data_IF_683795582405
#
_entry.id   IF_683795582405
#
_cell.length_a   1.000
_cell.length_b   1.000
_cell.length_c   1.000
_cell.angle_alpha   90.00
_cell.angle_beta   90.00
_cell.angle_gamma   90.00
#
_symmetry.space_group_name_H-M   'P 1'
#
loop_
_entity.id
_entity.type
_entity.pdbx_description
1 polymer ?
#
# COMPACT_ATOMS: atom_id res chain seq x y z
N UNK A 1 9.01 2.56 12.51
CA UNK A 1 7.61 1.96 12.25
C UNK A 1 6.85 1.52 10.62
N UNK A 2 8.23 0.97 9.82
CA UNK A 2 8.02 -0.08 8.48
C UNK A 2 8.14 -1.40 9.37
N UNK A 3 7.41 -2.25 8.27
CA UNK A 3 7.14 -3.85 8.64
C UNK A 3 7.09 -4.42 7.56
N UNK A 4 7.47 -5.58 6.99
CA UNK A 4 7.62 -6.61 6.43
C UNK A 4 7.12 -7.92 6.27
N UNK A 5 6.41 -8.31 5.91
CA UNK A 5 5.96 -9.99 6.23
C UNK A 5 5.86 -10.66 4.68
N UNK A 6 6.63 -11.71 4.70
CA UNK A 6 7.59 -11.93 5.47
C UNK A 6 8.47 -11.30 6.56
N UNK A 7 9.07 -11.72 6.99
CA UNK A 7 9.96 -11.15 8.09
C UNK A 7 11.22 -10.75 7.33
N UNK A 8 12.06 -9.56 7.39
CA UNK A 8 13.36 -9.22 6.56
C UNK A 8 13.92 -10.53 6.71
N UNK A 9 14.19 -11.07 8.04
CA UNK A 9 14.91 -12.56 8.32
C UNK A 9 14.77 -13.94 8.18
N UNK A 10 13.45 -13.47 7.50
CA UNK A 10 12.78 -15.24 6.77
C UNK A 10 12.98 -14.71 5.67
N UNK A 11 13.08 -13.72 5.30
CA UNK A 11 13.22 -13.68 3.56
C UNK A 11 14.63 -13.87 3.49
N UNK A 12 15.89 -12.92 3.92
CA UNK A 12 17.20 -13.35 4.51
C UNK A 12 17.62 -14.72 4.25
N UNK A 13 17.04 -15.99 4.54
CA UNK A 13 17.26 -17.12 5.37
C UNK A 13 16.51 -17.79 4.13
N UNK A 14 15.62 -17.47 3.21
CA UNK A 14 15.17 -18.41 2.10
C UNK A 14 15.85 -18.86 1.25
N UNK A 15 16.00 -19.46 0.77
CA UNK A 15 16.77 -20.62 -0.36
C UNK A 15 16.48 -20.23 -1.74
N UNK A 16 17.60 -19.10 -2.38
CA UNK A 16 17.33 -18.77 -3.71
C UNK A 16 15.91 -18.81 -4.96
N UNK A 17 15.32 -20.31 -4.86
CA UNK A 17 14.11 -20.38 -5.50
C UNK A 17 12.51 -19.72 -4.52
N UNK A 18 12.79 -19.76 -3.16
CA UNK A 18 11.74 -19.34 -2.43
C UNK A 18 12.22 -17.84 -2.86
N UNK A 19 12.96 -17.10 -2.40
CA UNK A 19 12.95 -15.84 -3.12
C UNK A 19 12.37 -15.15 -4.55
N UNK A 20 12.44 -16.41 -5.55
CA UNK A 20 11.47 -16.31 -6.67
C UNK A 20 10.74 -15.94 -6.75
N UNK A 21 9.66 -16.65 -5.92
CA UNK A 21 8.59 -16.67 -5.26
C UNK A 21 7.55 -16.60 -4.00
N UNK A 22 7.93 -15.62 -3.78
CA UNK A 22 7.71 -14.94 -2.38
C UNK A 22 6.22 -14.43 -2.35
N UNK A 23 4.91 -15.46 -1.46
CA UNK A 23 4.04 -15.47 -1.90
C UNK A 23 3.57 -14.60 -0.47
N UNK A 24 2.38 -13.18 -1.06
CA UNK A 24 1.43 -12.70 0.12
C UNK A 24 2.65 -12.21 1.08
N UNK A 25 3.48 -11.04 0.02
CA UNK A 25 4.40 -9.86 0.56
C UNK A 25 3.50 -9.26 1.09
N UNK A 26 3.56 -8.33 2.05
CA UNK A 26 3.58 -7.13 2.67
C UNK A 26 4.32 -6.20 2.87
N UNK A 27 4.69 -5.16 2.61
CA UNK A 27 5.46 -4.06 3.25
C UNK A 27 4.22 -3.13 4.17
N UNK A 28 4.56 -2.82 4.70
CA UNK A 28 3.40 -1.90 5.73
C UNK A 28 4.33 -0.74 6.32
N UNK A 29 3.95 0.34 7.03
CA UNK A 29 4.42 1.42 7.97
C UNK A 29 3.15 1.73 9.02
N UNK A 30 3.55 1.33 10.08
CA UNK A 30 2.18 1.79 11.32
C UNK A 30 1.73 2.74 11.34
N UNK A 31 0.22 2.94 10.96
CA UNK A 31 -0.18 4.75 11.41
C UNK A 31 -0.49 5.01 10.03
N UNK A 32 0.70 4.85 8.52
CA UNK A 32 0.26 4.87 7.43
C UNK A 32 -0.32 4.24 6.25
N UNK A 33 -0.36 3.04 6.88
CA UNK A 33 -0.71 1.82 5.69
C UNK A 33 0.00 1.32 5.37
N UNK A 34 -0.30 0.36 4.28
CA UNK A 34 0.45 -1.23 3.60
C UNK A 34 0.31 -1.24 2.07
N UNK A 35 0.99 -2.06 1.75
CA UNK A 35 0.62 -2.41 0.06
C UNK A 35 0.63 -4.09 0.44
N UNK A 36 -0.23 -4.79 0.16
CA UNK A 36 0.01 -6.16 -0.32
C UNK A 36 0.17 -6.54 -1.73
N UNK A 37 0.93 -7.27 -1.96
CA UNK A 37 1.40 -7.83 -3.75
C UNK A 37 0.81 -9.36 -3.60
N UNK A 38 -0.52 -9.18 -4.68
CA UNK A 38 -1.64 -9.79 -5.32
C UNK A 38 -1.15 -10.92 -6.25
N UNK A 39 0.28 -10.95 -6.52
CA UNK A 39 1.23 -12.31 -7.02
C UNK A 39 2.22 -12.24 -6.08
N UNK A 40 3.15 -13.40 -6.09
CA UNK A 40 4.47 -14.06 -5.97
C UNK A 40 5.43 -13.12 -6.81
N UNK A 41 6.29 -12.58 -5.63
CA UNK A 41 7.29 -11.83 -5.53
C UNK A 41 8.51 -12.32 -6.07
N UNK A 42 9.32 -11.80 -6.75
CA UNK A 42 10.73 -12.21 -7.40
C UNK A 42 11.38 -10.85 -6.82
N UNK A 43 12.54 -11.42 -5.41
CA UNK A 43 13.07 -10.65 -4.77
C UNK A 43 14.79 -11.04 -5.24
N UNK A 44 15.02 -11.69 -6.02
CA UNK A 44 16.60 -12.18 -6.30
C UNK A 44 17.28 -11.28 -7.01
N UNK A 45 16.92 -10.26 -7.38
CA UNK A 45 17.96 -9.53 -7.30
C UNK A 45 16.89 -7.97 -6.82
N UNK A 46 16.81 -7.76 -5.80
CA UNK A 46 16.34 -6.98 -4.90
C UNK A 46 17.15 -6.58 -3.34
N UNK A 47 17.70 -5.57 -3.39
CA UNK A 47 18.75 -5.44 -1.96
C UNK A 47 17.33 -5.48 -0.73
N UNK A 48 17.45 -6.63 0.14
CA UNK A 48 15.91 -6.70 0.95
C UNK A 48 15.98 -5.18 1.87
N UNK A 49 16.68 -4.70 1.99
CA UNK A 49 17.25 -3.67 3.35
C UNK A 49 16.32 -2.14 2.49
N UNK A 50 17.14 -2.66 0.74
CA UNK A 50 15.90 -1.17 0.03
C UNK A 50 14.12 -1.20 -0.26
N UNK A 51 13.59 -2.17 0.26
CA UNK A 51 12.08 -2.48 0.30
C UNK A 51 11.49 -1.90 0.79
N UNK A 52 11.97 -1.17 2.45
CA UNK A 52 11.03 -0.33 3.76
C UNK A 52 11.61 0.57 3.19
N UNK A 53 11.11 1.75 2.20
CA UNK A 53 11.22 3.51 2.74
C UNK A 53 12.21 4.12 1.27
N UNK A 54 12.48 2.91 0.93
CA UNK A 54 13.63 3.54 -0.45
C UNK A 54 12.59 2.90 -1.70
N UNK A 55 12.46 1.53 -2.31
CA UNK A 55 11.50 1.00 -2.72
C UNK A 55 10.36 1.30 -2.75
N UNK A 56 9.88 0.64 -1.26
CA UNK A 56 8.34 1.05 -0.72
C UNK A 56 7.97 1.94 -0.25
N UNK A 57 7.75 3.35 -0.67
CA UNK A 57 7.49 4.73 0.22
C UNK A 57 5.94 5.26 0.94
N UNK A 58 5.90 4.86 2.49
CA UNK A 58 4.72 5.04 3.12
C UNK A 58 4.75 6.29 3.61
N UNK A 59 4.11 7.61 3.00
CA UNK A 59 3.82 8.51 3.41
C UNK A 59 2.33 8.92 4.14
N UNK A 60 2.25 9.80 4.77
CA UNK A 60 0.40 10.27 5.18
C UNK A 60 -0.15 10.52 3.67
N UNK A 61 -1.10 9.63 3.62
CA UNK A 61 -2.07 9.60 2.40
C UNK A 61 -1.63 8.75 1.47
N UNK A 62 -0.32 8.36 1.03
CA UNK A 62 0.30 8.19 0.28
C UNK A 62 1.30 6.58 0.23
N UNK A 63 0.70 5.89 -0.77
CA UNK A 63 1.90 4.58 -0.57
C UNK A 63 2.54 4.57 -2.26
N UNK A 64 3.67 4.72 -2.01
CA UNK A 64 4.51 4.65 -3.90
C UNK A 64 5.02 3.36 -3.94
N UNK A 65 5.62 2.42 -4.83
CA UNK A 65 6.36 1.74 -5.35
C UNK A 65 7.17 2.12 -6.13
N UNK A 66 8.85 2.25 -6.38
CA UNK A 66 9.49 2.59 -7.11
C UNK A 66 9.33 4.12 -7.20
N UNK A 67 9.65 4.93 -5.84
CA UNK A 67 9.30 6.42 -6.34
C UNK A 67 10.43 7.07 -7.71
N UNK A 68 11.23 6.76 -7.48
CA UNK A 68 12.25 6.86 -8.58
C UNK A 68 11.76 6.21 -10.39
N UNK A 69 11.66 6.62 -11.25
CA UNK A 69 11.15 6.41 -12.59
C UNK A 69 12.11 5.49 -13.06
N UNK A 70 13.92 5.77 -12.80
CA UNK A 70 15.04 5.83 -13.69
C UNK A 70 15.20 4.48 -12.96
N UNK A 71 14.94 3.76 -11.45
CA UNK A 71 15.13 2.41 -11.15
C UNK A 71 13.68 1.63 -11.39
N UNK A 72 12.63 2.06 -11.54
CA UNK A 72 11.56 1.33 -11.93
C UNK A 72 11.50 0.30 -13.10
N UNK A 73 11.64 -1.18 -12.26
CA UNK A 73 11.57 -1.96 -13.33
C UNK A 73 10.29 -2.36 -14.50
N UNK A 74 10.26 -3.11 -15.54
CA UNK A 74 9.32 -3.10 -16.06
C UNK A 74 8.09 -3.84 -15.53
N UNK A 75 6.87 -3.46 -15.92
CA UNK A 75 5.72 -4.14 -15.69
C UNK A 75 5.47 -5.61 -15.14
N UNK A 76 5.32 -6.24 -14.24
CA UNK A 76 5.21 -7.33 -14.14
C UNK A 76 6.43 -8.11 -13.44
N UNK A 77 7.66 -7.54 -12.74
CA UNK A 77 9.20 -7.45 -12.73
C UNK A 77 8.79 -6.93 -10.95
N UNK A 78 9.73 -7.72 -9.99
CA UNK A 78 10.54 -7.33 -9.15
C UNK A 78 8.71 -6.84 -8.65
N UNK A 79 9.11 -5.72 -7.42
CA UNK A 79 7.75 -5.25 -6.83
C UNK A 79 6.80 -4.57 -7.78
N UNK A 80 7.30 -4.33 -9.31
CA UNK A 80 6.64 -3.58 -10.09
C UNK A 80 5.10 -4.57 -10.61
N UNK A 81 4.51 -5.43 -9.65
CA UNK A 81 3.34 -6.02 -9.70
C UNK A 81 1.80 -5.78 -8.96
N UNK A 82 0.47 -5.93 -9.40
CA UNK A 82 -0.31 -5.54 -9.02
C UNK A 82 -0.27 -6.06 -7.43
N UNK A 83 -1.18 -5.06 -7.31
CA UNK A 83 -1.29 -5.13 -5.70
C UNK A 83 -2.22 -4.06 -5.08
N UNK A 84 -2.83 -4.67 -3.67
CA UNK A 84 -3.78 -4.21 -2.63
C UNK A 84 -3.16 -3.25 -1.72
N UNK A 85 -3.23 -2.13 -1.92
CA UNK A 85 -2.85 -0.76 -1.38
C UNK A 85 -3.81 -0.47 -0.12
N UNK A 86 -3.65 -0.08 1.28
CA UNK A 86 -4.31 0.24 2.55
C UNK A 86 -3.71 1.40 3.04
N UNK A 87 -4.79 2.59 2.39
CA UNK A 87 -4.24 3.39 3.14
C UNK A 87 -5.38 3.74 4.53
N UNK A 88 -4.16 4.22 5.55
CA UNK A 88 -4.46 4.32 6.82
C UNK A 88 -5.12 5.93 7.28
N UNK A 89 -5.85 6.34 8.03
CA UNK A 89 -5.83 7.93 8.51
C UNK A 89 -6.69 8.73 7.09
N UNK A 90 -6.76 8.16 6.41
CA UNK A 90 -7.69 8.57 5.05
C UNK A 90 -9.31 8.92 5.18
N UNK A 91 -9.50 10.43 5.77
CA UNK A 91 -10.53 11.03 6.35
C UNK A 91 -10.88 12.25 5.39
N UNK A 92 -12.16 12.63 5.27
CA UNK A 92 -12.80 13.74 5.27
C UNK A 92 -12.87 14.16 6.66
N UNK A 93 -12.82 16.12 6.32
CA UNK A 93 -12.37 16.59 7.43
C UNK A 93 -14.45 17.98 7.55
N UNK A 94 -14.76 18.14 8.98
CA UNK A 94 -15.62 18.79 8.71
C UNK A 94 -15.34 20.24 8.79
N UNK A 95 -15.86 20.75 7.91
CA UNK A 95 -15.43 22.58 7.59
C UNK A 95 -15.21 22.97 8.81
N UNK A 96 -16.64 23.01 9.77
CA UNK A 96 -16.77 23.98 10.88
C UNK A 96 -15.70 23.80 11.99
N UNK A 97 -15.56 22.29 12.14
CA UNK A 97 -14.90 22.26 13.19
C UNK A 97 -13.20 21.53 13.31
N UNK A 98 -13.03 21.34 11.63
CA UNK A 98 -11.74 20.40 11.21
C UNK A 98 -11.59 19.03 11.45
N UNK A 99 -13.00 18.22 12.49
CA UNK A 99 -12.53 16.82 12.73
C UNK A 99 -12.60 16.16 11.89
N UNK A 100 -12.49 14.69 11.52
CA UNK A 100 -12.40 13.59 10.76
C UNK A 100 -13.26 13.40 11.06
N UNK A 101 -14.44 13.23 9.46
CA UNK A 101 -15.81 12.50 9.58
C UNK A 101 -15.72 11.02 9.52
N UNK A 102 -16.54 10.13 10.53
CA UNK A 102 -16.26 9.34 10.87
C UNK A 102 -17.93 8.44 10.93
N UNK A 103 -18.75 9.24 10.76
CA UNK A 103 -20.08 8.94 10.96
C UNK A 103 -20.29 8.04 9.48
N UNK A 104 -20.79 7.10 9.04
CA UNK A 104 -21.35 6.62 7.67
C UNK A 104 -22.57 7.37 7.61
N UNK A 105 -23.47 7.54 8.08
CA UNK A 105 -24.97 8.34 7.83
C UNK A 105 -24.60 9.70 7.43
N UNK A 106 -23.33 10.26 8.18
CA UNK A 106 -23.29 11.72 7.55
C UNK A 106 -23.50 11.88 6.03
N UNK A 107 -23.50 12.97 5.63
CA UNK A 107 -23.49 12.89 3.90
C UNK A 107 -21.93 13.47 3.32
N UNK A 108 -20.98 14.01 4.02
CA UNK A 108 -19.84 14.14 3.57
C UNK A 108 -19.15 12.46 3.08
N UNK A 109 -19.48 11.89 4.47
CA UNK A 109 -19.06 10.01 4.18
C UNK A 109 -19.17 9.78 3.25
N UNK A 110 -20.39 9.84 2.84
CA UNK A 110 -20.96 8.96 1.06
C UNK A 110 -20.02 9.55 0.18
N UNK A 111 -20.30 11.32 0.02
CA UNK A 111 -19.61 11.81 -0.91
C UNK A 111 -17.94 11.93 -1.20
N UNK A 112 -17.69 11.60 0.43
CA UNK A 112 -16.19 11.14 0.21
C UNK A 112 -15.90 9.49 -0.34
N UNK A 113 -16.58 8.54 0.01
CA UNK A 113 -16.50 7.49 -0.72
C UNK A 113 -16.83 6.89 -2.36
N UNK A 114 -17.76 8.12 -2.29
CA UNK A 114 -18.21 8.20 -3.77
C UNK A 114 -16.77 8.90 -4.82
N UNK A 115 -15.66 9.67 -4.22
CA UNK A 115 -14.57 10.56 -4.82
C UNK A 115 -13.58 9.14 -4.90
N UNK A 116 -13.59 9.12 -3.52
CA UNK A 116 -12.53 7.29 -3.70
C UNK A 116 -12.69 6.44 -4.45
N UNK A 117 -14.18 6.16 -4.91
CA UNK A 117 -14.53 4.98 -6.14
C UNK A 117 -14.34 5.67 -7.60
N UNK A 118 -13.78 7.23 -7.93
CA UNK A 118 -14.19 7.95 -9.11
C UNK A 118 -12.56 7.86 -9.26
N UNK A 119 -11.49 7.65 -8.40
CA UNK A 119 -10.30 7.68 -8.45
C UNK A 119 -9.76 6.97 -9.89
N UNK A 120 -9.01 7.89 -10.62
CA UNK A 120 -8.31 7.00 -11.83
C UNK A 120 -7.25 6.62 -11.42
N UNK A 121 -7.00 5.54 -12.42
CA UNK A 121 -5.46 4.26 -12.09
C UNK A 121 -5.35 3.77 -11.06
N UNK A 122 -6.62 3.38 -10.08
CA UNK A 122 -6.90 2.38 -8.76
C UNK A 122 -8.30 1.78 -9.20
N UNK A 123 -8.34 0.63 -8.75
CA UNK A 123 -9.74 0.19 -8.88
C UNK A 123 -10.34 0.06 -7.06
N UNK A 124 -11.26 0.76 -6.76
CA UNK A 124 -12.09 0.83 -5.72
C UNK A 124 -12.31 -0.59 -4.69
N UNK A 125 -12.11 -0.49 -3.88
CA UNK A 125 -12.48 -2.13 -3.03
C UNK A 125 -12.92 -1.32 -2.12
N UNK A 126 -12.23 -0.81 -0.46
CA UNK A 126 -13.21 -0.14 0.45
C UNK A 126 -12.83 0.78 1.24
N UNK A 127 -13.61 1.38 1.74
CA UNK A 127 -13.91 2.65 2.75
C UNK A 127 -14.41 2.42 3.61
N UNK A 128 -13.80 2.32 5.21
CA UNK A 128 -14.40 1.83 6.10
C UNK A 128 -14.12 3.51 6.86
N UNK A 129 -15.27 3.15 7.76
CA UNK A 129 -15.75 4.18 9.00
C UNK A 129 -14.50 4.63 9.99
N UNK A 130 -13.28 3.81 9.82
CA UNK A 130 -11.84 4.23 10.60
C UNK A 130 -10.66 4.81 9.82
N UNK A 131 -11.36 5.30 8.47
CA UNK A 131 -10.61 6.28 7.72
C UNK A 131 -9.43 5.17 7.03
N UNK A 132 -10.04 3.84 6.89
CA UNK A 132 -9.02 2.91 6.00
C UNK A 132 -9.58 2.93 4.25
N UNK A 133 -9.00 2.99 3.48
CA UNK A 133 -8.73 2.83 2.27
C UNK A 133 -8.18 2.00 1.39
N UNK A 134 -8.88 0.97 1.04
CA UNK A 134 -8.01 0.26 0.21
C UNK A 134 -8.61 0.47 -1.41
N UNK A 135 -7.73 -0.05 -2.38
CA UNK A 135 -7.53 -0.01 -3.42
C UNK A 135 -6.71 -1.03 -4.07
N UNK A 136 -6.70 -1.61 -5.47
CA UNK A 136 -5.76 -2.25 -5.97
C UNK A 136 -5.12 -0.99 -7.22
N UNK A 137 -4.01 -1.08 -7.79
CA UNK A 137 -3.49 -0.95 -8.33
C UNK A 137 -2.24 -2.34 -9.44
#
# INVERSE_FOLDING_TARGET
DYYISPSLDTLANMPTEGLKHVQNLVVGRKGYGEVRFDQPVDLTNVALEDIMGNIVVIEEKKVVVYPNQDTKPPKGTQLNLPATVKIENCFSHDKNTGAPVRDPTHPRFNLFKERLRKRENVEFVDYTSNGEWIFKV
#
